data_IF_125627519381
#
_entry.id   IF_125627519381
#
_cell.length_a   1.000
_cell.length_b   1.000
_cell.length_c   1.000
_cell.angle_alpha   90.00
_cell.angle_beta   90.00
_cell.angle_gamma   90.00
#
_symmetry.space_group_name_H-M   'P 1'
#
loop_
_entity.id
_entity.type
_entity.pdbx_description
1 polymer ?
#
# COMPACT_ATOMS: atom_id res chain seq x y z
N UNK A 1 -11.94 14.72 1.49
CA UNK A 1 -11.97 13.49 1.58
C UNK A 1 -11.57 12.85 0.91
N UNK A 2 -10.60 11.53 1.38
CA UNK A 2 -10.04 10.91 -0.01
C UNK A 2 -10.89 9.47 0.31
N UNK A 3 -11.28 8.99 -1.06
CA UNK A 3 -11.69 7.45 -1.19
C UNK A 3 -11.02 6.30 -1.25
N UNK A 4 -11.53 5.54 0.13
CA UNK A 4 -10.06 4.20 0.01
C UNK A 4 -10.96 3.08 -0.94
N UNK A 5 -10.73 2.37 -1.42
CA UNK A 5 -11.14 1.17 -2.01
C UNK A 5 -10.73 0.22 -1.34
N UNK A 6 -11.97 -0.69 -1.03
CA UNK A 6 -11.43 -2.06 -0.68
C UNK A 6 -10.93 -1.50 0.83
N UNK A 7 -11.39 -1.62 1.77
CA UNK A 7 -10.28 -1.39 3.09
C UNK A 7 -11.39 -1.21 3.68
N UNK A 8 -12.42 -2.19 3.67
CA UNK A 8 -12.85 -3.18 4.38
C UNK A 8 -12.25 -4.31 4.63
N UNK A 9 -11.16 -4.95 3.47
CA UNK A 9 -10.15 -5.55 4.08
C UNK A 9 -9.40 -5.79 4.36
N UNK A 10 -8.75 -4.49 4.85
CA UNK A 10 -7.82 -3.84 6.02
C UNK A 10 -7.27 -5.12 6.98
N UNK A 11 -5.97 -5.83 7.37
CA UNK A 11 -6.25 -6.64 8.30
C UNK A 11 -6.10 -5.95 9.44
N UNK A 12 -6.16 -6.68 10.64
CA UNK A 12 -5.70 -6.29 11.98
C UNK A 12 -4.44 -5.64 12.21
N UNK A 13 -3.63 -6.04 11.48
CA UNK A 13 -2.43 -5.94 11.42
C UNK A 13 -2.02 -4.41 10.71
N UNK A 14 -2.68 -4.13 9.30
CA UNK A 14 -2.52 -2.73 8.88
C UNK A 14 -3.47 -1.82 9.37
N UNK A 15 -4.44 -2.22 10.02
CA UNK A 15 -5.09 -1.17 11.10
C UNK A 15 -4.12 -0.83 12.60
N UNK A 16 -3.46 -1.59 13.27
CA UNK A 16 -2.04 -1.70 14.38
C UNK A 16 -1.43 -0.85 13.86
N UNK A 17 -0.97 -0.96 12.91
CA UNK A 17 0.05 0.01 12.41
C UNK A 17 -0.44 1.87 12.13
N UNK A 18 -1.38 1.82 11.96
CA UNK A 18 -1.99 2.97 11.71
C UNK A 18 -1.88 3.86 10.36
N UNK A 19 -2.30 2.40 9.42
CA UNK A 19 -1.70 2.13 8.05
C UNK A 19 -2.44 3.94 7.57
N UNK A 20 -3.73 4.37 7.64
CA UNK A 20 -3.61 5.20 7.70
C UNK A 20 -3.47 6.78 7.72
N UNK A 21 -2.28 6.50 8.81
CA UNK A 21 -1.70 8.25 9.15
C UNK A 21 -0.68 8.12 8.05
N UNK A 22 0.42 7.18 8.20
CA UNK A 22 1.41 6.72 7.06
C UNK A 22 0.58 7.13 5.58
N UNK A 23 -0.73 6.40 5.22
CA UNK A 23 -0.94 7.42 3.57
C UNK A 23 -0.88 8.29 3.75
N UNK A 24 -1.36 9.52 4.32
CA UNK A 24 -1.82 10.71 4.68
C UNK A 24 -0.53 11.80 4.47
N UNK A 25 0.49 11.07 5.32
CA UNK A 25 1.50 11.70 5.91
C UNK A 25 2.70 11.32 4.47
N UNK A 26 3.02 10.03 4.26
CA UNK A 26 3.51 9.69 2.45
C UNK A 26 3.41 10.68 1.49
N UNK A 27 4.37 11.33 0.78
CA UNK A 27 4.41 11.61 -0.49
C UNK A 27 4.63 10.30 -1.77
N UNK A 28 4.83 9.55 -1.45
CA UNK A 28 5.02 8.05 -2.16
C UNK A 28 3.91 7.53 -2.85
N UNK A 29 3.91 7.62 -4.10
CA UNK A 29 2.36 6.98 -5.04
C UNK A 29 2.13 5.90 -4.65
N UNK A 30 3.57 4.56 -4.37
CA UNK A 30 2.91 3.45 -3.68
C UNK A 30 3.83 2.90 -2.58
N UNK A 31 2.60 2.13 -1.36
CA UNK A 31 2.62 2.01 -0.05
C UNK A 31 3.07 0.70 -0.25
N UNK A 32 3.94 -0.24 0.23
CA UNK A 32 3.87 -1.59 0.31
C UNK A 32 3.97 -1.89 1.75
N UNK A 33 3.47 -3.03 2.04
CA UNK A 33 3.42 -3.74 3.49
C UNK A 33 3.22 -5.20 3.04
N UNK A 34 4.87 -5.87 2.97
CA UNK A 34 5.29 -6.85 3.17
C UNK A 34 4.53 -8.38 4.21
N UNK A 35 3.54 -9.38 3.85
CA UNK A 35 2.79 -10.06 4.60
C UNK A 35 3.54 -11.27 5.09
N UNK A 36 3.89 -11.83 3.73
CA UNK A 36 5.18 -13.25 3.73
C UNK A 36 5.78 -12.75 2.29
N UNK A 37 6.94 -13.99 2.76
CA UNK A 37 8.01 -13.96 1.50
C UNK A 37 7.25 -13.92 -0.48
N UNK A 38 5.96 -14.18 -0.27
CA UNK A 38 5.37 -13.99 -1.46
C UNK A 38 4.02 -13.68 -1.26
N UNK A 39 3.73 -12.62 -0.29
CA UNK A 39 2.41 -12.40 -0.13
C UNK A 39 2.75 -10.28 0.64
N UNK A 40 2.01 -9.50 -0.90
CA UNK A 40 2.34 -8.25 0.05
C UNK A 40 0.55 -7.44 -0.18
N UNK A 41 0.25 -6.19 0.64
CA UNK A 41 -0.44 -5.53 0.05
C UNK A 41 0.22 -4.02 -0.34
N UNK A 42 -0.47 -4.12 -1.86
CA UNK A 42 -0.14 -2.53 -2.06
C UNK A 42 -1.19 -1.29 -1.32
N UNK A 43 -0.81 -0.24 -1.49
CA UNK A 43 -1.77 0.97 -1.52
C UNK A 43 -1.12 1.96 -2.64
N UNK A 44 -1.96 2.22 -3.44
CA UNK A 44 -1.71 2.76 -4.70
C UNK A 44 -2.59 4.16 -4.32
N UNK A 45 -1.98 5.66 -4.73
CA UNK A 45 -2.42 6.86 -4.34
C UNK A 45 -2.41 6.90 -6.36
N UNK A 46 -3.93 7.36 -6.05
CA UNK A 46 -4.20 7.99 -7.69
C UNK A 46 -5.48 8.61 -7.80
N UNK A 47 -5.80 9.21 -9.07
CA UNK A 47 -7.34 10.32 -8.53
C UNK A 47 -8.22 9.35 -9.62
N UNK A 48 -9.40 9.48 -9.44
CA UNK A 48 -10.33 8.58 -10.20
C UNK A 48 -10.43 9.89 -11.28
N UNK A 49 -10.74 9.11 -12.48
CA UNK A 49 -10.81 9.86 -13.69
C UNK A 49 -11.79 10.70 -13.85
N UNK A 50 -13.02 10.14 -13.53
CA UNK A 50 -13.91 11.11 -13.93
C UNK A 50 -13.97 11.99 -12.96
N UNK A 51 -14.05 12.10 -12.03
CA UNK A 51 -13.77 12.99 -10.76
C UNK A 51 -12.96 13.60 -10.38
N UNK A 52 -11.66 13.54 -11.06
CA UNK A 52 -10.29 13.94 -10.38
C UNK A 52 -9.70 14.01 -8.91
N UNK A 53 -10.77 12.87 -8.29
CA UNK A 53 -10.66 13.44 -6.59
C UNK A 53 -9.59 12.20 -6.12
N UNK A 54 -8.86 12.75 -5.59
CA UNK A 54 -7.64 11.77 -4.28
C UNK A 54 -8.21 10.12 -4.10
N UNK A 55 -7.70 9.19 -4.68
CA UNK A 55 -8.90 7.58 -4.41
C UNK A 55 -7.40 7.04 -4.06
N UNK A 56 -7.40 6.25 -3.27
CA UNK A 56 -6.53 5.55 -2.76
C UNK A 56 -6.86 3.89 -2.78
N UNK A 57 -6.43 3.00 -3.52
CA UNK A 57 -6.28 1.41 -3.74
C UNK A 57 -5.65 0.73 -3.02
N UNK A 58 -6.10 -0.57 -2.51
CA UNK A 58 -5.60 -1.66 -1.74
C UNK A 58 -6.02 -2.68 -2.44
N UNK A 59 -4.60 -3.11 -3.11
CA UNK A 59 -4.74 -4.53 -3.38
C UNK A 59 -3.74 -5.38 -2.59
N UNK A 60 -4.16 -6.76 -2.36
CA UNK A 60 -3.30 -8.03 -1.86
C UNK A 60 -2.92 -8.95 -2.92
N UNK A 61 -1.29 -8.83 -3.55
CA UNK A 61 -0.77 -9.71 -4.33
C UNK A 61 0.05 -10.55 -3.21
N UNK A 62 -0.26 -11.85 -4.70
CA UNK A 62 0.45 -13.07 -4.01
C UNK A 62 1.22 -13.75 -5.13
N UNK A 63 2.59 -12.37 -5.31
CA UNK A 63 3.64 -12.95 -5.99
C UNK A 63 5.27 -12.35 -5.78
N UNK A 64 6.35 -12.62 -5.70
CA UNK A 64 7.52 -11.64 -5.25
C UNK A 64 7.54 -10.27 -4.92
N UNK A 65 7.67 -9.81 -4.25
CA UNK A 65 8.13 -8.35 -3.90
C UNK A 65 8.99 -8.10 -4.33
N UNK A 66 10.37 -8.79 -4.46
CA UNK A 66 11.52 -8.07 -5.55
C UNK A 66 10.97 -7.86 -6.86
N UNK A 67 10.46 -8.79 -7.28
CA UNK A 67 10.24 -8.74 -9.00
C UNK A 67 9.09 -7.76 -9.35
N UNK A 68 8.60 -7.68 -8.10
CA UNK A 68 7.24 -6.32 -8.22
C UNK A 68 8.11 -4.77 -8.18
N UNK A 69 8.70 -4.54 -7.10
CA UNK A 69 9.61 -3.36 -6.59
C UNK A 69 10.72 -2.86 -8.15
N UNK A 70 11.12 -4.25 -8.51
CA UNK A 70 11.42 -3.94 -9.85
C UNK A 70 10.92 -3.72 -10.75
N UNK A 71 9.75 -4.15 -11.28
CA UNK A 71 8.09 -2.80 -12.49
C UNK A 71 8.14 -2.14 -11.92
N UNK A 72 7.90 -1.70 -10.66
CA UNK A 72 7.57 -0.39 -10.30
C UNK A 72 8.92 0.85 -10.31
N UNK A 73 9.66 0.30 -9.46
CA UNK A 73 11.17 1.22 -10.47
C UNK A 73 11.38 1.47 -11.70
N UNK A 74 10.94 0.40 -12.50
CA UNK A 74 10.99 0.77 -14.14
C UNK A 74 10.36 1.30 -14.51
N UNK A 75 9.09 1.60 -13.94
CA UNK A 75 7.49 2.30 -14.21
C UNK A 75 7.84 3.78 -13.34
N UNK A 76 9.03 3.89 -12.86
CA UNK A 76 9.01 5.52 -11.90
C UNK A 76 8.68 5.97 -10.82
N UNK A 77 8.23 4.42 -10.51
CA UNK A 77 6.96 4.86 -9.23
C UNK A 77 8.11 5.17 -7.62
N UNK A 78 7.68 6.47 -7.16
CA UNK A 78 7.61 6.36 -5.10
C UNK A 78 7.07 5.48 -5.21
N UNK A 79 8.11 4.53 -4.34
CA UNK A 79 7.63 3.38 -3.57
C UNK A 79 7.98 3.75 -2.40
N UNK A 80 7.05 3.09 -0.70
CA UNK A 80 7.55 3.44 0.33
C UNK A 80 7.05 1.88 0.80
N UNK A 81 8.09 1.17 1.24
CA UNK A 81 8.01 -0.11 2.37
C UNK A 81 7.64 0.01 3.26
N UNK A 82 6.59 -0.38 4.22
CA UNK A 82 6.49 -0.74 5.39
C UNK A 82 6.56 -1.79 6.41
N UNK A 83 7.44 -2.11 6.78
CA UNK A 83 7.89 -3.62 7.54
C UNK A 83 6.95 -3.37 8.69
N UNK A 84 5.95 -4.36 8.97
CA UNK A 84 5.28 -5.31 9.92
C UNK A 84 7.04 -4.94 11.31
N UNK A 85 6.73 -4.27 12.26
CA UNK A 85 7.08 -4.91 13.44
C UNK A 85 6.70 -5.92 13.88
N UNK A 86 7.83 -6.89 14.24
CA UNK A 86 7.15 -7.82 14.91
C UNK A 86 7.76 -7.99 16.60
N UNK A 87 6.43 -7.04 17.25
CA UNK A 87 5.84 -7.09 18.23
C UNK A 87 5.24 -8.08 18.39
N UNK A 88 6.40 -9.77 19.11
CA UNK A 88 6.23 -10.61 19.64
C UNK A 88 5.46 -10.03 20.71
N UNK A 89 4.15 -10.85 20.87
CA UNK A 89 3.07 -10.70 22.40
C UNK A 89 2.29 -12.44 21.68
#
# INVERSE_FOLDING_TARGET
>A
MVKLVNWRKASSMEQKMNINLILKSSSADIIIIPLSRCKFVEYIKTTDLDTMKPLIIRLEKKKSLIKELKKLEKENFEVLIVIPSLTST
#
